data_IF_974025325749
#
_entry.id   IF_974025325749
#
_cell.length_a   1.000
_cell.length_b   1.000
_cell.length_c   1.000
_cell.angle_alpha   90.00
_cell.angle_beta   90.00
_cell.angle_gamma   90.00
#
_symmetry.space_group_name_H-M   'P 1'
#
loop_
_entity.id
_entity.type
_entity.pdbx_description
1 polymer ?
#
# COMPACT_ATOMS: atom_id res chain seq x y z
N UNK A 1 -0.79 -32.28 -6.04
CA UNK A 1 -1.26 -31.72 -5.51
C UNK A 1 -0.66 -31.01 -3.92
N UNK A 2 0.07 -29.98 -3.82
CA UNK A 2 0.55 -29.71 -2.50
C UNK A 2 -0.31 -29.38 -1.57
N UNK A 3 -0.12 -29.70 -0.20
CA UNK A 3 -0.67 -29.43 0.82
C UNK A 3 -0.05 -28.31 1.13
N UNK A 4 -1.29 -27.41 1.89
CA UNK A 4 -0.82 -25.86 2.98
C UNK A 4 -1.58 -26.64 4.24
N UNK A 5 -1.00 -25.81 5.12
CA UNK A 5 -1.16 -25.85 6.53
C UNK A 5 -1.85 -24.33 6.17
N UNK A 6 -3.36 -24.23 6.73
CA UNK A 6 -3.81 -22.86 7.19
C UNK A 6 -3.16 -22.39 8.47
N UNK A 7 -2.58 -23.00 9.57
CA UNK A 7 -2.22 -22.45 10.56
C UNK A 7 -0.83 -21.40 10.27
N UNK A 8 0.20 -22.62 9.23
CA UNK A 8 1.22 -21.74 8.81
C UNK A 8 0.90 -20.40 7.66
N UNK A 9 -0.20 -20.55 7.16
CA UNK A 9 -0.50 -19.36 6.36
C UNK A 9 -0.76 -18.52 7.29
N UNK A 10 -1.23 -18.53 7.98
CA UNK A 10 -2.09 -17.51 9.26
C UNK A 10 -0.71 -16.48 9.99
N UNK A 11 0.29 -17.78 10.47
CA UNK A 11 1.16 -16.98 11.20
C UNK A 11 2.55 -17.08 11.12
N UNK A 12 3.06 -17.20 9.59
CA UNK A 12 4.22 -17.60 8.83
C UNK A 12 4.48 -16.88 7.27
N UNK A 13 5.07 -15.22 7.27
CA UNK A 13 5.14 -14.41 6.32
C UNK A 13 5.84 -15.22 5.64
N UNK A 14 6.74 -15.79 5.34
CA UNK A 14 7.73 -16.75 4.80
C UNK A 14 6.38 -18.17 4.49
N UNK A 15 6.21 -18.96 4.61
CA UNK A 15 4.90 -19.44 4.76
C UNK A 15 3.90 -19.03 3.22
N UNK A 16 3.25 -17.85 3.87
CA UNK A 16 2.42 -17.27 3.15
C UNK A 16 3.34 -16.63 1.62
N UNK A 17 4.11 -16.32 1.75
CA UNK A 17 4.81 -15.95 0.60
C UNK A 17 5.32 -16.82 -0.29
N UNK A 18 5.71 -18.10 -0.05
CA UNK A 18 6.12 -18.94 -0.57
C UNK A 18 4.98 -19.75 -1.19
N UNK A 19 3.85 -19.64 -0.21
CA UNK A 19 2.23 -20.08 -1.14
C UNK A 19 2.02 -19.54 -2.20
N UNK A 20 1.71 -18.18 -1.93
CA UNK A 20 1.65 -16.91 -2.62
C UNK A 20 2.17 -16.94 -4.23
N UNK A 21 3.66 -16.87 -4.10
CA UNK A 21 4.07 -16.95 -5.56
C UNK A 21 4.37 -18.12 -5.75
N UNK A 22 4.12 -19.01 -5.76
CA UNK A 22 3.57 -20.16 -6.35
C UNK A 22 2.21 -20.24 -6.78
N UNK A 23 1.01 -20.03 -6.10
CA UNK A 23 -0.24 -19.90 -6.96
C UNK A 23 -0.30 -18.94 -8.07
N UNK A 24 0.39 -17.77 -7.84
CA UNK A 24 0.66 -16.87 -8.93
C UNK A 24 1.53 -17.35 -9.48
N UNK A 25 2.33 -18.13 -9.82
CA UNK A 25 3.41 -18.20 -10.53
C UNK A 25 4.48 -17.35 -10.62
N UNK A 26 4.76 -16.12 -9.50
CA UNK A 26 5.14 -15.35 -9.31
C UNK A 26 7.32 -16.37 -9.18
N UNK A 27 8.12 -15.57 -10.34
CA UNK A 27 9.33 -16.34 -10.17
C UNK A 27 10.51 -15.41 -10.79
N UNK A 28 11.68 -16.00 -10.73
CA UNK A 28 12.77 -14.92 -11.32
C UNK A 28 12.60 -14.47 -12.86
N UNK A 29 11.82 -14.52 -13.55
CA UNK A 29 11.53 -14.31 -14.99
C UNK A 29 10.48 -13.00 -14.58
N UNK A 30 9.47 -12.97 -13.60
CA UNK A 30 8.49 -12.18 -13.67
C UNK A 30 9.41 -10.50 -12.23
N UNK A 31 10.04 -11.26 -11.81
CA UNK A 31 11.11 -10.09 -10.95
C UNK A 31 12.23 -9.77 -12.30
N UNK A 32 12.73 -9.90 -13.06
CA UNK A 32 13.45 -10.00 -14.09
C UNK A 32 12.15 -8.40 -14.86
N UNK A 33 11.23 -9.34 -15.19
CA UNK A 33 10.67 -7.87 -16.18
C UNK A 33 10.29 -6.54 -15.27
N UNK A 34 9.92 -7.45 -14.07
CA UNK A 34 9.95 -5.63 -13.38
C UNK A 34 11.03 -5.00 -12.91
N UNK A 35 12.16 -4.93 -13.00
CA UNK A 35 13.65 -4.37 -13.04
C UNK A 35 14.17 -3.75 -14.52
N UNK A 36 13.35 -4.94 -15.50
CA UNK A 36 13.27 -4.19 -16.94
C UNK A 36 12.42 -3.42 -17.59
N UNK A 37 11.33 -3.29 -16.66
CA UNK A 37 10.36 -2.65 -16.85
C UNK A 37 10.46 -0.49 -16.09
N UNK A 38 11.72 -1.14 -14.87
CA UNK A 38 11.77 -0.30 -13.94
C UNK A 38 12.12 1.72 -14.71
N UNK A 39 12.75 1.50 -15.31
CA UNK A 39 13.20 2.80 -16.00
C UNK A 39 12.44 3.34 -17.07
N UNK A 40 11.29 2.83 -17.80
CA UNK A 40 9.76 3.17 -17.96
C UNK A 40 8.80 3.75 -17.15
N UNK A 41 8.76 2.91 -16.20
CA UNK A 41 8.14 3.14 -15.02
C UNK A 41 8.15 4.33 -14.42
N UNK A 42 9.26 4.23 -13.88
CA UNK A 42 9.91 5.63 -13.36
C UNK A 42 9.36 7.05 -13.84
N UNK A 43 9.06 7.29 -14.69
CA UNK A 43 8.56 8.50 -15.45
C UNK A 43 6.93 8.83 -15.56
N UNK A 44 6.42 7.45 -15.15
CA UNK A 44 4.88 7.12 -15.42
C UNK A 44 3.97 7.33 -14.41
N UNK A 45 5.19 6.72 -13.23
CA UNK A 45 4.71 7.00 -11.29
C UNK A 45 3.71 7.82 -11.55
N UNK A 46 4.23 9.25 -11.35
CA UNK A 46 3.59 10.59 -10.77
C UNK A 46 2.42 10.47 -11.81
N UNK A 47 2.29 10.27 -12.98
CA UNK A 47 0.73 10.29 -13.95
C UNK A 47 -0.32 9.33 -13.19
N UNK A 48 0.74 8.29 -13.46
CA UNK A 48 -0.44 7.11 -12.73
C UNK A 48 -1.05 6.81 -11.26
N UNK A 49 -0.10 7.54 -10.52
CA UNK A 49 -0.52 8.02 -8.97
C UNK A 49 -2.14 8.90 -9.10
N UNK A 50 -1.51 10.32 -9.95
CA UNK A 50 -2.92 11.11 -10.10
C UNK A 50 -3.97 10.64 -10.44
N UNK A 51 -3.80 9.59 -11.67
CA UNK A 51 -4.84 9.02 -12.32
C UNK A 51 -5.86 7.73 -11.12
N UNK A 52 -4.88 7.37 -10.25
CA UNK A 52 -5.61 6.57 -9.21
C UNK A 52 -6.41 7.69 -8.31
N UNK A 53 -6.20 8.56 -7.74
CA UNK A 53 -6.65 9.46 -6.89
C UNK A 53 -7.66 10.21 -7.47
N UNK A 54 -7.91 10.30 -8.83
CA UNK A 54 -8.71 10.72 -9.35
C UNK A 54 -9.95 10.12 -9.85
N UNK A 55 -9.30 8.84 -10.13
CA UNK A 55 -10.44 7.44 -9.52
C UNK A 55 -11.08 7.32 -8.46
N UNK A 56 -10.06 7.73 -7.32
CA UNK A 56 -10.89 7.78 -6.22
C UNK A 56 -12.31 8.63 -5.77
N UNK A 57 -11.56 9.94 -6.08
CA UNK A 57 -12.26 11.06 -6.16
C UNK A 57 -13.64 11.12 -6.88
N UNK A 58 -13.68 10.14 -7.75
CA UNK A 58 -15.29 9.68 -8.86
C UNK A 58 -16.25 9.25 -7.61
N UNK A 59 -16.25 8.66 -6.77
CA UNK A 59 -17.27 8.25 -5.65
C UNK A 59 -17.04 9.46 -4.71
N UNK A 60 -18.15 9.07 -4.05
CA UNK A 60 -17.98 10.29 -2.41
C UNK A 60 -17.59 9.39 -1.53
N UNK A 61 -17.98 8.19 -1.27
CA UNK A 61 -17.49 7.25 -0.17
C UNK A 61 -15.99 6.93 -0.10
N UNK A 62 -15.54 6.58 -1.54
CA UNK A 62 -13.81 6.71 -1.70
C UNK A 62 -13.37 7.91 -1.13
N UNK A 63 -13.81 8.87 -1.42
CA UNK A 63 -13.39 10.37 -1.52
C UNK A 63 -13.23 10.63 0.15
N UNK A 64 -14.52 10.45 0.71
CA UNK A 64 -14.38 10.49 2.18
C UNK A 64 -13.84 9.84 3.01
N UNK A 65 -12.95 8.31 2.47
CA UNK A 65 -11.91 8.08 3.40
C UNK A 65 -10.62 9.29 3.32
N UNK A 66 -10.52 9.86 3.31
CA UNK A 66 -9.82 11.21 3.13
C UNK A 66 -10.00 12.75 3.98
N UNK A 67 -10.90 12.24 4.85
CA UNK A 67 -11.26 13.05 5.39
C UNK A 67 -11.00 12.90 6.62
N UNK A 68 -10.42 11.73 7.32
CA UNK A 68 -9.47 11.13 8.45
C UNK A 68 -8.15 11.98 8.16
N UNK A 69 -7.82 11.94 9.56
CA UNK A 69 -6.06 12.13 9.45
C UNK A 69 -5.76 10.76 9.31
N UNK A 70 -4.36 10.65 7.98
CA UNK A 70 -3.70 9.64 7.72
C UNK A 70 -2.73 9.36 9.02
N UNK A 71 -2.29 8.11 9.22
CA UNK A 71 -1.39 8.28 10.21
C UNK A 71 0.19 8.31 9.94
N UNK A 72 0.91 9.59 11.04
CA UNK A 72 1.78 10.01 10.89
C UNK A 72 1.76 11.54 9.78
N UNK A 73 0.38 11.94 9.69
CA UNK A 73 0.54 12.79 8.80
C UNK A 73 0.02 14.27 9.46
N UNK A 74 0.83 15.29 9.77
CA UNK A 74 0.69 16.42 11.13
C UNK A 74 0.24 17.46 10.09
N UNK A 75 -0.35 17.57 9.08
CA UNK A 75 -0.75 18.97 8.72
C UNK A 75 -2.25 19.01 8.36
N UNK A 76 -2.93 20.23 7.37
CA UNK A 76 -4.46 20.49 7.27
C UNK A 76 -4.99 19.16 6.86
N UNK A 77 -6.50 18.61 6.96
CA UNK A 77 -7.01 17.89 6.97
C UNK A 77 -8.17 18.69 6.76
N UNK A 78 -8.60 18.29 5.25
CA UNK A 78 -9.96 19.33 4.90
C UNK A 78 -10.98 18.56 6.01
N UNK A 79 -12.29 19.71 5.93
CA UNK A 79 -13.44 19.66 6.83
C UNK A 79 -14.54 19.50 5.79
N UNK A 80 -14.86 19.27 4.42
CA UNK A 80 -15.94 19.08 3.75
C UNK A 80 -14.93 18.04 2.51
N UNK A 81 -15.74 17.60 1.80
CA UNK A 81 -15.51 16.10 1.05
C UNK A 81 -14.68 17.12 -0.74
N UNK A 82 -15.50 18.25 -0.71
CA UNK A 82 -15.76 18.94 -1.54
C UNK A 82 -14.51 19.64 -2.23
N UNK A 83 -13.47 19.99 -0.59
CA UNK A 83 -12.33 20.71 -0.63
C UNK A 83 -10.99 19.46 -0.55
N UNK A 84 -11.19 18.35 -0.95
CA UNK A 84 -10.51 17.17 -0.79
C UNK A 84 -9.70 17.32 -2.48
N UNK A 85 -9.03 17.84 -2.66
CA UNK A 85 -8.02 17.82 -4.06
C UNK A 85 -6.69 17.37 -4.27
N UNK A 86 -6.26 16.97 -5.27
CA UNK A 86 -4.68 16.78 -5.28
C UNK A 86 -4.18 17.36 -4.81
N UNK A 87 -4.20 18.78 -4.76
CA UNK A 87 -3.20 20.01 -3.88
C UNK A 87 -3.84 19.57 -2.23
N UNK A 88 -4.61 19.37 -1.82
CA UNK A 88 -4.69 18.93 -0.17
C UNK A 88 -3.32 18.58 0.59
N UNK A 89 -2.75 19.00 1.34
CA UNK A 89 -1.62 18.31 2.25
C UNK A 89 -1.62 16.95 2.47
N UNK A 90 -2.85 16.10 2.97
CA UNK A 90 -2.49 15.22 3.45
C UNK A 90 -2.70 14.15 1.47
N UNK A 91 -3.21 14.22 1.05
CA UNK A 91 -3.43 13.85 -0.43
C UNK A 91 -1.77 13.81 -1.25
N UNK A 92 -1.58 14.94 -0.91
CA UNK A 92 0.02 14.76 -1.57
C UNK A 92 1.00 14.21 -0.56
N UNK A 93 0.94 13.85 0.69
CA UNK A 93 1.73 12.81 1.67
C UNK A 93 1.13 12.06 1.46
N UNK A 94 0.09 10.77 0.94
CA UNK A 94 -0.47 10.04 0.47
C UNK A 94 0.35 9.36 -0.47
N UNK A 95 0.13 10.40 -1.52
CA UNK A 95 0.72 10.35 -3.10
C UNK A 95 2.04 9.86 -3.06
N UNK A 96 2.77 10.63 -2.12
CA UNK A 96 4.04 10.43 -2.28
C UNK A 96 4.80 9.52 -2.12
N UNK A 97 4.19 8.64 -0.47
CA UNK A 97 4.40 7.24 -0.11
C UNK A 97 3.95 6.53 -1.61
N UNK A 98 2.67 6.45 -2.14
CA UNK A 98 1.99 5.90 -3.10
C UNK A 98 3.40 5.61 -3.72
N UNK A 99 3.75 6.59 -4.72
CA UNK A 99 4.52 6.66 -5.77
C UNK A 99 6.30 5.92 -5.05
N UNK A 100 6.60 6.18 -4.06
CA UNK A 100 8.12 5.20 -3.44
C UNK A 100 7.57 3.63 -3.60
N UNK A 101 6.15 3.47 -3.18
CA UNK A 101 5.86 2.05 -2.63
C UNK A 101 5.41 1.43 -4.50
N UNK A 102 5.11 2.15 -5.35
CA UNK A 102 5.41 1.60 -7.00
C UNK A 102 6.91 1.45 -7.50
N UNK A 103 7.53 3.06 -7.23
CA UNK A 103 8.90 2.32 -6.71
C UNK A 103 9.56 1.24 -7.17
N UNK A 104 9.42 0.74 -5.70
CA UNK A 104 10.01 0.01 -4.61
C UNK A 104 9.51 -1.92 -5.50
N UNK A 105 7.84 -1.37 -6.07
CA UNK A 105 7.63 -2.68 -6.54
C UNK A 105 8.74 -3.33 -7.75
N UNK A 106 8.85 -2.10 -8.89
CA UNK A 106 9.68 -2.32 -9.86
C UNK A 106 10.97 -2.29 -9.35
N UNK A 107 11.72 -2.19 -8.40
CA UNK A 107 13.22 -2.05 -7.76
C UNK A 107 13.56 -3.27 -7.03
N UNK A 108 12.32 -3.75 -5.53
CA UNK A 108 13.12 -4.49 -4.79
C UNK A 108 14.13 -5.67 -5.56
N UNK A 109 14.61 -6.64 -4.80
CA UNK A 109 15.29 -7.56 -4.65
C UNK A 109 14.10 -8.73 -4.07
N UNK A 110 13.53 -9.27 -4.87
CA UNK A 110 12.70 -10.29 -4.58
C UNK A 110 13.26 -11.34 -3.84
N UNK A 111 14.91 -12.01 -3.80
CA UNK A 111 15.51 -12.62 -3.75
C UNK A 111 15.47 -12.70 -1.68
N UNK A 112 15.49 -11.09 -1.25
CA UNK A 112 15.30 -10.43 -0.21
C UNK A 112 13.63 -10.71 0.73
N UNK A 113 14.32 -11.57 1.96
CA UNK A 113 12.99 -11.26 2.65
C UNK A 113 12.42 -10.34 3.67
N UNK A 114 13.78 -9.04 3.07
CA UNK A 114 13.45 -8.31 4.30
C UNK A 114 12.35 -7.10 2.79
N UNK A 115 12.20 -7.80 1.50
CA UNK A 115 11.48 -6.89 0.85
C UNK A 115 9.59 -7.67 1.08
N UNK A 116 9.55 -8.44 1.73
CA UNK A 116 8.43 -8.83 1.78
C UNK A 116 7.85 -8.57 3.28
N UNK A 117 8.55 -8.42 4.32
CA UNK A 117 8.33 -7.99 5.43
C UNK A 117 7.78 -6.35 4.92
N UNK A 118 8.51 -5.64 4.50
CA UNK A 118 8.06 -4.24 4.13
C UNK A 118 6.80 -4.04 3.36
N UNK A 119 6.30 -5.17 2.09
CA UNK A 119 5.23 -5.26 1.74
C UNK A 119 3.80 -6.00 2.87
N UNK A 120 4.38 -6.72 3.75
CA UNK A 120 3.49 -6.77 4.64
C UNK A 120 3.16 -5.88 5.94
N UNK A 121 4.52 -5.71 5.99
CA UNK A 121 4.16 -3.96 6.62
C UNK A 121 3.11 -2.77 6.12
N UNK A 122 3.20 -2.78 5.09
CA UNK A 122 2.52 -1.99 4.15
C UNK A 122 0.77 -2.37 3.82
N UNK A 123 0.57 -3.60 4.07
CA UNK A 123 -0.85 -4.72 4.18
C UNK A 123 -1.25 -3.82 5.36
N UNK A 124 -0.48 -4.36 6.29
CA UNK A 124 -0.78 -4.16 7.78
C UNK A 124 -1.29 -2.78 7.94
N UNK A 125 -0.59 -1.46 7.38
CA UNK A 125 -1.45 -0.29 7.73
C UNK A 125 -2.55 -0.23 7.13
N UNK A 126 -2.95 -1.10 6.19
CA UNK A 126 -4.47 -1.04 6.16
C UNK A 126 -5.46 -1.54 6.50
N UNK A 127 -5.41 -2.54 7.51
CA UNK A 127 -6.16 -2.97 8.19
C UNK A 127 -6.37 -1.86 9.44
N UNK A 128 -5.61 -0.78 9.55
CA UNK A 128 -5.80 0.35 10.92
C UNK A 128 -4.48 0.21 11.89
N UNK A 129 -3.55 -0.45 11.56
CA UNK A 129 -2.81 -0.84 12.63
C UNK A 129 -1.30 -0.13 12.50
N UNK A 130 -0.36 -0.15 13.14
CA UNK A 130 0.67 0.94 12.56
C UNK A 130 1.75 -0.07 12.16
N UNK A 131 1.65 -0.66 10.71
CA UNK A 131 2.87 -1.25 9.97
C UNK A 131 3.76 -0.72 10.00
N UNK A 132 4.25 0.05 10.28
CA UNK A 132 6.38 0.90 10.89
C UNK A 132 5.81 1.24 12.26
N UNK A 133 7.46 0.79 12.73
CA UNK A 133 7.08 1.21 14.09
C UNK A 133 7.49 2.97 14.66
N UNK A 134 8.03 4.10 13.38
CA UNK A 134 7.94 5.42 13.78
C UNK A 134 6.37 5.77 12.96
N UNK A 135 5.32 4.99 13.32
CA UNK A 135 4.05 5.12 12.71
C UNK A 135 2.98 5.42 14.29
N UNK A 136 3.54 4.75 14.98
CA UNK A 136 3.30 4.46 16.23
C UNK A 136 2.37 5.28 17.31
N UNK A 137 2.99 6.49 17.14
CA UNK A 137 2.60 7.55 18.01
C UNK A 137 1.40 8.75 17.28
N UNK A 138 1.19 8.10 16.47
CA UNK A 138 -0.19 8.80 15.02
C UNK A 138 -1.10 8.04 15.46
N UNK A 139 -1.38 6.67 16.00
CA UNK A 139 -3.20 5.87 16.10
C UNK A 139 -3.48 6.59 17.60
N UNK A 140 -4.04 7.39 16.55
CA UNK A 140 -5.72 8.17 17.72
C UNK A 140 -6.50 8.50 16.47
N UNK A 141 -7.81 7.25 16.71
CA UNK A 141 -8.90 7.17 15.54
C UNK A 141 -8.88 6.58 14.41
N UNK A 142 -9.18 5.47 14.25
CA UNK A 142 -10.25 4.93 13.19
C UNK A 142 -10.39 3.54 13.81
N UNK A 143 -12.14 3.77 14.22
CA UNK A 143 -12.75 2.53 14.12
C UNK A 143 -14.02 2.63 13.25
N UNK A 144 -13.52 2.46 12.02
CA UNK A 144 -14.96 2.61 10.93
C UNK A 144 -14.31 0.97 10.08
N UNK A 145 -13.50 0.47 10.27
CA UNK A 145 -13.58 -1.10 9.00
C UNK A 145 -14.00 -2.10 9.73
N UNK A 146 -14.45 -2.14 10.78
CA UNK A 146 -15.43 -3.59 11.50
C UNK A 146 -16.67 -3.69 10.69
N UNK A 147 -17.42 -2.47 10.45
CA UNK A 147 -18.93 -3.11 9.86
C UNK A 147 -19.20 -3.26 8.60
N UNK A 148 -18.44 -3.47 7.84
CA UNK A 148 -18.79 -3.93 6.42
C UNK A 148 -17.83 -5.40 5.93
N UNK A 149 -17.70 -5.97 6.55
CA UNK A 149 -16.98 -7.37 6.37
C UNK A 149 -18.08 -8.39 7.47
#
# INVERSE_FOLDING_TARGET
MQHIDAQEIENSLPARVDYLAKFIEFGPKDAAALHTAAPIVKDLIAGAVDAVYEKLFTFDITRASFMERNTGFQGKVATRLEDITHNSEQIQFRKNFLRQYVAKVFTADYSNPKTFEYFDKVGIMHTGQAGFKHREKALACTSIASDLI
#
